data_IF_558513993884
#
_entry.id   IF_558513993884
#
_cell.length_a   1.000
_cell.length_b   1.000
_cell.length_c   1.000
_cell.angle_alpha   90.00
_cell.angle_beta   90.00
_cell.angle_gamma   90.00
#
_symmetry.space_group_name_H-M   'P 1'
#
loop_
_entity.id
_entity.type
_entity.pdbx_description
1 polymer ?
#
# COMPACT_ATOMS: atom_id res chain seq x y z
N UNK A 1 7.66 11.60 2.72
CA UNK A 1 7.42 11.14 4.12
C UNK A 1 6.14 12.43 4.04
N UNK A 2 5.40 12.40 5.03
CA UNK A 2 3.99 13.47 4.82
C UNK A 2 4.14 14.21 6.22
N UNK A 3 3.44 15.24 6.45
CA UNK A 3 3.66 16.19 7.24
C UNK A 3 3.01 15.26 8.58
N UNK A 4 1.94 14.87 8.60
CA UNK A 4 1.62 13.52 9.77
C UNK A 4 2.26 12.41 10.10
N UNK A 5 3.24 11.51 9.23
CA UNK A 5 4.46 11.32 9.39
C UNK A 5 5.53 11.93 10.09
N UNK A 6 5.61 12.84 9.90
CA UNK A 6 7.30 13.49 10.54
C UNK A 6 6.28 13.82 12.15
N UNK A 7 5.74 14.34 12.40
CA UNK A 7 4.84 14.31 13.34
C UNK A 7 5.01 13.36 14.45
N UNK A 8 4.88 11.59 14.07
CA UNK A 8 4.89 10.42 14.30
C UNK A 8 6.77 9.94 14.49
N UNK A 9 7.55 10.69 14.08
CA UNK A 9 8.96 10.64 14.41
C UNK A 9 9.50 10.57 15.81
N UNK A 10 10.57 9.76 15.95
CA UNK A 10 11.21 9.14 17.58
C UNK A 10 11.21 10.75 18.43
N UNK A 11 11.99 11.67 17.49
CA UNK A 11 12.46 12.84 17.91
C UNK A 11 10.82 13.78 17.62
N UNK A 12 10.01 13.45 17.48
CA UNK A 12 8.75 14.69 17.61
C UNK A 12 7.77 13.91 18.75
N UNK A 13 7.21 12.66 18.75
CA UNK A 13 6.44 12.08 19.55
C UNK A 13 5.89 12.80 20.83
N UNK A 14 5.37 13.00 20.95
CA UNK A 14 4.58 14.03 22.23
C UNK A 14 3.25 14.31 21.95
N UNK A 15 2.70 15.56 22.76
CA UNK A 15 1.84 16.32 22.84
C UNK A 15 1.34 16.64 21.43
N UNK A 16 1.23 15.84 20.38
CA UNK A 16 1.07 16.91 19.00
C UNK A 16 -0.28 16.14 18.45
N UNK A 17 -1.39 16.78 17.90
CA UNK A 17 -2.31 16.25 17.52
C UNK A 17 -1.98 15.77 15.99
N UNK A 18 -1.94 14.67 15.78
CA UNK A 18 -1.64 13.97 14.77
C UNK A 18 -2.89 14.27 13.37
N UNK A 19 -2.88 14.66 12.28
CA UNK A 19 -4.23 14.85 12.00
C UNK A 19 -3.88 13.41 10.43
N UNK A 20 -5.33 13.33 10.35
CA UNK A 20 -5.33 12.03 9.63
C UNK A 20 -4.64 12.60 8.28
N UNK A 21 -3.66 11.68 7.44
CA UNK A 21 -3.29 11.69 6.54
C UNK A 21 -3.93 11.39 5.35
N UNK A 22 -4.36 11.93 4.43
CA UNK A 22 -4.97 11.45 3.00
C UNK A 22 -4.21 10.77 2.17
N UNK A 23 -2.76 10.56 2.68
CA UNK A 23 -2.27 9.24 1.70
C UNK A 23 -3.12 8.17 2.24
N UNK A 24 -3.23 7.90 3.98
CA UNK A 24 -3.90 6.45 3.72
C UNK A 24 -4.90 6.64 2.96
N UNK A 25 -5.50 7.00 2.86
CA UNK A 25 -6.94 6.46 1.85
C UNK A 25 -6.55 6.30 0.41
N UNK A 26 -5.85 7.19 -0.30
CA UNK A 26 -4.99 7.09 -1.19
C UNK A 26 -4.14 5.37 -1.39
N UNK A 27 -3.91 4.92 -0.77
CA UNK A 27 -3.14 3.53 -0.16
C UNK A 27 -4.06 2.52 -0.44
N UNK A 28 -5.18 2.54 0.47
CA UNK A 28 -6.35 2.19 1.00
C UNK A 28 -6.90 1.78 -0.21
N UNK A 29 -7.33 2.42 -1.10
CA UNK A 29 -7.90 2.52 -2.27
C UNK A 29 -7.35 1.53 -3.38
N UNK A 30 -5.84 2.31 -3.75
CA UNK A 30 -4.87 1.49 -4.01
C UNK A 30 -5.13 -0.06 -3.84
N UNK A 31 -5.00 -0.71 -2.69
CA UNK A 31 -4.62 -1.59 -2.23
C UNK A 31 -6.05 -2.44 -2.23
N UNK A 32 -7.38 -1.84 -2.35
CA UNK A 32 -8.53 -2.63 -2.71
C UNK A 32 -8.80 -2.95 -4.22
N UNK A 33 -8.49 -2.41 -4.84
CA UNK A 33 -8.29 -2.51 -6.16
C UNK A 33 -7.09 -3.40 -6.37
N UNK A 34 -6.21 -3.73 -6.02
CA UNK A 34 -5.13 -4.44 -6.23
C UNK A 34 -5.80 -5.98 -6.42
N UNK A 35 -5.11 -6.86 -7.29
CA UNK A 35 -5.19 -8.07 -7.61
C UNK A 35 -4.93 -9.10 -6.33
N UNK A 36 -5.18 -9.93 -5.75
CA UNK A 36 -4.99 -10.91 -4.65
C UNK A 36 -3.45 -11.36 -4.44
N UNK A 37 -2.50 -10.84 -6.01
CA UNK A 37 -1.07 -11.33 -6.22
C UNK A 37 -0.33 -10.33 -5.33
N UNK A 38 -1.05 -9.24 -5.43
CA UNK A 38 -0.09 -7.71 -5.15
C UNK A 38 -0.49 -7.21 -3.26
N UNK A 39 -1.88 -7.46 -3.20
CA UNK A 39 -1.99 -7.90 -1.80
C UNK A 39 -1.57 -8.58 -0.98
N UNK A 40 -1.16 -9.72 -1.16
CA UNK A 40 -0.26 -10.48 -0.48
C UNK A 40 1.17 -10.35 -0.78
N UNK A 41 1.51 -9.23 -1.82
CA UNK A 41 2.97 -9.25 -1.81
C UNK A 41 3.03 -7.92 -0.19
N UNK A 42 2.35 -7.00 -0.70
CA UNK A 42 1.95 -5.58 0.43
C UNK A 42 1.85 -6.48 2.06
N UNK A 43 0.85 -7.81 2.53
CA UNK A 43 0.95 -8.19 3.49
C UNK A 43 2.06 -8.69 4.15
N UNK A 44 2.77 -9.50 3.03
CA UNK A 44 4.17 -10.30 3.26
C UNK A 44 5.32 -8.71 3.85
N UNK A 45 5.39 -7.74 2.92
CA UNK A 45 6.23 -6.38 2.88
C UNK A 45 5.37 -6.12 4.74
N UNK A 46 4.14 -5.99 4.90
CA UNK A 46 4.02 -5.31 6.02
C UNK A 46 4.26 -5.99 7.86
N UNK A 47 4.34 -7.51 6.94
CA UNK A 47 4.68 -8.22 8.15
C UNK A 47 6.51 -8.03 8.88
N UNK A 48 7.29 -6.81 7.77
CA UNK A 48 8.48 -6.89 8.15
C UNK A 48 8.82 -5.36 9.02
N UNK A 49 7.63 -4.80 9.00
CA UNK A 49 7.86 -3.22 10.15
C UNK A 49 8.23 -3.75 11.50
N UNK A 50 8.63 -2.88 11.83
CA UNK A 50 9.13 -2.65 13.33
C UNK A 50 8.16 -2.21 13.85
N UNK A 51 8.04 -1.95 15.05
CA UNK A 51 7.70 -1.38 16.22
C UNK A 51 7.01 0.06 15.97
N UNK A 52 8.59 1.04 15.98
CA UNK A 52 9.02 2.14 15.40
C UNK A 52 8.44 2.50 13.61
N UNK A 53 8.48 1.56 12.98
CA UNK A 53 7.17 1.92 11.56
C UNK A 53 5.87 1.64 11.84
N UNK A 54 5.29 0.84 12.93
CA UNK A 54 4.14 0.27 12.89
C UNK A 54 3.28 1.74 13.60
N UNK A 55 4.16 2.21 14.57
CA UNK A 55 3.79 3.46 15.40
C UNK A 55 2.76 4.40 14.49
N UNK A 56 3.12 4.85 13.40
CA UNK A 56 2.74 6.19 12.30
C UNK A 56 1.11 5.69 12.48
N UNK A 57 1.27 3.70 12.20
CA UNK A 57 0.00 3.39 11.44
C UNK A 57 -0.65 2.91 12.46
N UNK A 58 -0.33 2.68 13.73
CA UNK A 58 -1.57 2.32 14.63
C UNK A 58 -2.05 3.74 15.44
N UNK A 59 -1.19 4.86 14.96
CA UNK A 59 -1.72 6.27 14.94
C UNK A 59 -3.12 6.42 14.10
N UNK A 60 -2.80 6.31 12.90
CA UNK A 60 -3.83 6.53 11.85
C UNK A 60 -4.93 5.66 11.85
N UNK A 61 -4.85 4.35 12.26
CA UNK A 61 -5.69 3.13 12.30
C UNK A 61 -6.60 3.85 13.81
N UNK A 62 -5.52 4.08 14.67
CA UNK A 62 -6.73 4.87 16.01
C UNK A 62 -7.59 5.69 15.56
N UNK A 63 -6.85 6.42 14.61
CA UNK A 63 -7.68 8.11 14.39
C UNK A 63 -9.26 7.68 13.32
N UNK A 64 -9.27 6.24 13.05
CA UNK A 64 -10.41 5.92 12.40
C UNK A 64 -11.34 5.80 13.11
N UNK A 65 -11.62 5.60 14.45
CA UNK A 65 -12.08 5.04 15.26
C UNK A 65 -12.47 3.67 15.21
N UNK A 66 -11.36 2.30 15.21
CA UNK A 66 -12.25 1.30 14.88
C UNK A 66 -13.12 0.18 15.81
N UNK A 67 -14.16 -0.30 15.18
CA UNK A 67 -14.98 -0.23 15.79
C UNK A 67 -14.76 -1.32 16.76
N UNK A 68 -16.34 -2.36 17.79
CA UNK A 68 -16.18 -2.79 18.89
C UNK A 68 -14.94 -4.16 18.38
N UNK A 69 -15.73 -4.46 17.20
CA UNK A 69 -14.87 -5.95 16.73
C UNK A 69 -13.38 -5.95 16.64
N UNK A 70 -12.76 -4.54 16.59
CA UNK A 70 -11.12 -4.11 16.23
C UNK A 70 -11.05 -3.78 14.84
N UNK A 71 -12.19 -3.81 13.68
CA UNK A 71 -11.91 -3.69 12.83
C UNK A 71 -12.65 -2.65 12.22
N UNK A 72 -12.41 -1.82 11.00
CA UNK A 72 -12.53 -0.28 10.30
C UNK A 72 -13.18 -0.97 8.99
N UNK A 73 -14.16 -0.12 8.44
CA UNK A 73 -14.97 -0.16 7.60
C UNK A 73 -14.70 1.44 6.40
N UNK A 74 -15.75 1.43 5.37
CA UNK A 74 -15.90 2.49 4.93
C UNK A 74 -16.79 3.60 5.82
N UNK A 75 -17.45 3.09 7.06
CA UNK A 75 -17.80 4.76 7.67
C UNK A 75 -16.90 5.03 8.80
N UNK A 76 -16.49 3.80 8.80
CA UNK A 76 -15.01 4.40 9.85
C UNK A 76 -14.34 5.83 9.06
N UNK A 77 -13.96 5.61 7.97
CA UNK A 77 -12.96 6.51 6.87
C UNK A 77 -14.00 7.09 6.85
N UNK A 78 -15.21 7.45 6.31
CA UNK A 78 -15.96 8.83 6.07
C UNK A 78 -16.14 9.58 7.09
N UNK A 79 -16.64 9.01 8.38
CA UNK A 79 -16.30 9.40 9.46
C UNK A 79 -15.34 10.37 9.97
N UNK A 80 -13.80 9.38 9.65
CA UNK A 80 -12.98 10.72 10.22
C UNK A 80 -12.64 11.50 9.02
N UNK A 81 -12.53 11.80 8.00
CA UNK A 81 -12.59 12.86 6.67
C UNK A 81 -14.01 13.81 7.29
N UNK A 82 -14.76 13.22 7.86
CA UNK A 82 -15.77 14.37 8.02
C UNK A 82 -15.54 15.60 9.44
N UNK A 83 -14.71 14.44 10.36
CA UNK A 83 -14.19 15.37 11.81
C UNK A 83 -13.03 15.62 11.25
N UNK A 84 -12.12 15.91 10.45
CA UNK A 84 -10.92 16.36 10.15
C UNK A 84 -11.21 17.21 9.36
N UNK A 85 -12.22 17.46 8.91
CA UNK A 85 -12.37 18.77 7.64
C UNK A 85 -11.90 20.08 7.72
N UNK A 86 -11.20 20.36 6.92
CA UNK A 86 -10.62 21.65 6.71
C UNK A 86 -11.24 22.68 5.55
N UNK A 87 -11.23 23.77 5.59
CA UNK A 87 -11.43 24.28 4.55
C UNK A 87 -10.69 24.01 3.02
N UNK A 88 -9.60 24.01 3.35
CA UNK A 88 -8.38 23.64 1.98
C UNK A 88 -9.08 21.83 1.84
N UNK A 89 -9.48 21.37 2.60
CA UNK A 89 -9.84 19.80 1.83
C UNK A 89 -10.95 20.40 1.08
N UNK A 90 -12.30 20.70 1.61
CA UNK A 90 -13.34 21.27 0.76
C UNK A 90 -12.86 21.78 -0.46
N UNK A 91 -11.89 23.18 -0.82
CA UNK A 91 -11.15 23.58 -2.15
C UNK A 91 -10.57 22.58 -2.50
N UNK A 92 -9.91 21.53 -2.21
CA UNK A 92 -9.12 20.35 -3.10
C UNK A 92 -10.11 19.20 -3.44
N UNK A 93 -11.78 19.35 -3.12
CA UNK A 93 -12.47 18.11 -3.33
C UNK A 93 -11.87 17.13 -2.62
N UNK A 94 -11.71 17.01 -1.36
CA UNK A 94 -10.83 15.85 -0.48
C UNK A 94 -12.14 14.46 -0.37
N UNK A 95 -13.35 14.92 -0.29
CA UNK A 95 -14.35 14.66 0.42
C UNK A 95 -14.54 13.66 -1.41
N UNK A 96 -14.01 13.85 -2.55
CA UNK A 96 -14.79 13.05 -3.69
C UNK A 96 -14.04 11.33 -3.88
N UNK A 97 -12.99 11.32 -2.53
CA UNK A 97 -11.76 10.65 -2.38
C UNK A 97 -13.02 9.17 -1.55
N UNK A 98 -13.92 9.49 -0.99
CA UNK A 98 -15.03 8.57 -0.33
C UNK A 98 -15.75 7.88 -1.81
N UNK A 99 -15.70 8.43 -2.89
CA UNK A 99 -16.36 7.55 -4.05
C UNK A 99 -15.63 6.52 -4.16
N UNK A 100 -14.54 6.86 -4.01
CA UNK A 100 -13.34 5.67 -4.72
C UNK A 100 -13.51 4.36 -3.32
N UNK A 101 -13.65 4.67 -2.72
CA UNK A 101 -13.80 4.11 -1.19
C UNK A 101 -15.07 3.08 -1.29
N UNK A 102 -15.79 3.26 -2.38
CA UNK A 102 -17.27 2.33 -2.20
C UNK A 102 -16.79 1.14 -1.79
N UNK A 103 -16.17 0.53 -2.19
CA UNK A 103 -16.10 -1.41 -2.50
C UNK A 103 -15.68 -1.91 -0.75
N UNK A 104 -15.10 -0.79 0.12
CA UNK A 104 -15.18 -1.27 1.43
C UNK A 104 -16.52 -1.28 2.13
N UNK A 105 -17.65 -0.44 1.56
CA UNK A 105 -19.00 -0.92 2.06
C UNK A 105 -19.35 -2.19 2.43
N UNK A 106 -18.57 -3.49 2.28
CA UNK A 106 -18.75 -4.43 2.41
C UNK A 106 -18.11 -5.18 2.88
N UNK A 107 -16.87 -4.78 3.49
CA UNK A 107 -15.49 -5.62 3.69
C UNK A 107 -15.34 -4.32 5.20
N UNK A 108 -14.40 -4.95 5.83
CA UNK A 108 -14.07 -4.52 7.41
C UNK A 108 -12.27 -5.26 7.16
N UNK A 109 -11.44 -4.42 7.65
CA UNK A 109 -9.96 -4.53 7.79
C UNK A 109 -9.42 -4.50 9.26
N UNK A 110 -8.81 -5.45 9.62
CA UNK A 110 -8.32 -5.54 11.37
C UNK A 110 -7.10 -4.63 11.01
N UNK A 111 -6.65 -4.30 12.04
CA UNK A 111 -5.04 -3.73 12.42
C UNK A 111 -4.05 -4.02 11.03
N UNK A 112 -4.10 -5.58 11.25
CA UNK A 112 -2.60 -6.09 10.06
C UNK A 112 -3.46 -5.86 8.55
N UNK A 113 -4.24 -6.25 8.24
CA UNK A 113 -4.87 -5.61 6.64
C UNK A 113 -4.89 -4.23 6.52
N UNK A 114 -5.11 -3.38 7.75
CA UNK A 114 -4.94 -1.93 7.47
C UNK A 114 -3.10 -1.18 7.10
N UNK A 115 -2.13 -2.49 7.80
CA UNK A 115 -0.90 -2.02 8.02
C UNK A 115 -0.58 -2.82 6.88
N UNK A 116 -1.25 -3.77 5.89
CA UNK A 116 -0.88 -3.83 4.30
C UNK A 116 -1.54 -3.29 3.37
N UNK A 117 -2.46 -2.29 3.66
CA UNK A 117 -3.12 -1.47 2.56
C UNK A 117 -2.46 -0.09 3.03
N UNK A 118 -2.00 0.23 3.86
CA UNK A 118 -1.42 1.95 4.00
C UNK A 118 0.09 1.84 4.11
N UNK A 119 0.53 0.83 3.86
CA UNK A 119 2.15 0.65 3.49
C UNK A 119 2.44 1.68 2.66
N UNK A 120 3.31 2.72 2.28
CA UNK A 120 3.89 3.09 0.89
C UNK A 120 5.32 2.65 0.95
N UNK A 121 4.85 1.73 -0.08
CA UNK A 121 6.77 0.91 -0.67
C UNK A 121 7.44 2.28 -1.09
N UNK A 122 7.21 3.19 -1.86
CA UNK A 122 7.96 4.25 -2.16
C UNK A 122 8.35 5.07 -0.74
N UNK A 123 8.30 5.24 0.23
CA UNK A 123 8.44 5.40 1.09
C UNK A 123 9.65 4.06 2.73
N UNK A 124 8.98 2.68 2.50
CA UNK A 124 9.79 2.04 2.87
C UNK A 124 11.64 1.98 2.35
N UNK A 125 11.32 1.98 0.87
CA UNK A 125 12.38 2.19 0.06
C UNK A 125 13.53 3.08 0.13
N UNK A 126 13.11 4.56 0.94
CA UNK A 126 13.75 5.21 0.96
C UNK A 126 14.67 5.48 2.07
N UNK A 127 14.47 3.95 3.18
CA UNK A 127 14.97 3.63 4.73
C UNK A 127 16.09 2.75 3.79
N UNK A 128 17.42 3.54 4.76
CA UNK A 128 19.03 2.06 4.86
C UNK A 128 18.60 0.97 4.51
N UNK A 129 17.30 0.37 5.04
CA UNK A 129 17.04 -0.90 5.83
C UNK A 129 16.31 -1.45 4.34
N UNK A 130 15.97 -1.13 3.45
CA UNK A 130 15.03 -1.79 2.48
C UNK A 130 15.16 -3.04 1.87
N UNK A 131 17.09 -3.04 1.75
CA UNK A 131 17.04 -4.47 0.89
C UNK A 131 16.59 -5.84 2.01
N UNK A 132 16.74 -5.52 3.29
CA UNK A 132 16.50 -6.69 4.57
C UNK A 132 14.89 -6.73 4.26
N UNK A 133 14.23 -5.52 4.49
CA UNK A 133 12.92 -5.50 4.37
C UNK A 133 12.30 -6.36 3.42
N UNK A 134 12.35 -5.76 2.38
CA UNK A 134 12.11 -6.91 0.74
C UNK A 134 12.88 -8.45 0.94
N UNK A 135 13.60 -8.44 1.33
CA UNK A 135 13.99 -10.18 1.44
C UNK A 135 13.63 -10.67 2.00
N UNK A 136 13.37 -10.00 3.39
CA UNK A 136 12.56 -11.44 4.66
C UNK A 136 10.72 -10.94 3.91
N UNK A 137 10.46 -10.01 3.01
CA UNK A 137 8.98 -9.97 3.00
C UNK A 137 8.80 -10.85 1.96
N UNK A 138 10.03 -10.78 1.11
CA UNK A 138 9.54 -12.17 -0.45
C UNK A 138 9.85 -13.14 0.45
N UNK A 139 10.93 -14.01 1.53
CA UNK A 139 10.51 -15.09 2.35
C UNK A 139 8.94 -15.48 2.94
N UNK A 140 8.94 -14.41 3.33
CA UNK A 140 7.18 -14.42 3.99
C UNK A 140 6.15 -14.55 2.65
N UNK A 141 6.06 -14.13 1.43
CA UNK A 141 5.39 -14.12 0.13
C UNK A 141 5.73 -15.93 -0.48
N UNK A 142 6.76 -15.75 -0.43
CA UNK A 142 7.27 -17.18 -0.88
C UNK A 142 6.30 -18.73 -0.49
N UNK A 143 6.26 -18.61 0.70
CA UNK A 143 5.35 -19.04 2.19
C UNK A 143 3.84 -18.88 1.68
N UNK A 144 3.28 -17.82 1.70
CA UNK A 144 1.89 -17.67 1.89
C UNK A 144 1.00 -16.71 0.90
N UNK A 145 2.29 -16.58 -0.15
CA UNK A 145 1.84 -15.98 -1.69
C UNK A 145 1.79 -16.24 -2.75
N UNK A 146 3.09 -16.41 -2.71
CA UNK A 146 3.47 -16.53 -4.16
C UNK A 146 3.11 -18.26 -4.97
N UNK A 147 2.42 -17.48 -5.60
CA UNK A 147 1.46 -18.61 -6.72
C UNK A 147 2.19 -18.55 -8.04
N UNK A 148 1.82 -19.64 -9.27
CA UNK A 148 2.07 -20.03 -10.18
C UNK A 148 1.11 -18.41 -10.77
N UNK A 149 2.07 -18.13 -11.87
CA UNK A 149 1.95 -16.61 -12.33
C UNK A 149 0.74 -16.66 -13.37
N UNK A 150 -0.08 -16.34 -13.95
CA UNK A 150 -0.57 -15.80 -14.84
C UNK A 150 -0.74 -14.76 -15.54
N UNK A 151 0.14 -14.41 -16.41
CA UNK A 151 0.90 -13.28 -17.13
C UNK A 151 -0.17 -12.39 -17.72
N UNK A 152 -1.50 -12.89 -18.20
CA UNK A 152 -2.21 -12.40 -18.44
C UNK A 152 -2.92 -11.16 -16.97
N UNK A 153 -2.73 -11.83 -16.00
CA UNK A 153 -3.60 -10.74 -14.60
C UNK A 153 -2.22 -10.27 -14.22
N UNK A 154 -0.89 -10.85 -14.09
CA UNK A 154 0.08 -9.71 -13.83
C UNK A 154 -0.07 -8.56 -14.81
N UNK A 155 0.24 -8.52 -16.30
CA UNK A 155 0.38 -7.95 -17.37
C UNK A 155 -1.32 -6.50 -16.49
N UNK A 156 -2.15 -6.66 -16.74
CA UNK A 156 -3.21 -6.02 -16.06
C UNK A 156 -2.97 -5.16 -14.52
N UNK A 157 -2.58 -5.75 -13.56
CA UNK A 157 -1.73 -5.53 -12.27
C UNK A 157 -1.03 -4.44 -12.53
N UNK A 158 0.08 -4.60 -13.21
CA UNK A 158 1.29 -3.97 -13.83
C UNK A 158 0.74 -2.48 -15.34
N UNK A 159 -0.63 -2.42 -15.06
CA UNK A 159 -0.49 -1.45 -16.37
C UNK A 159 -0.63 -1.91 -17.84
N UNK A 160 -0.03 -3.14 -18.15
CA UNK A 160 0.81 -3.80 -19.30
C UNK A 160 -0.25 -3.18 -20.54
N UNK A 161 0.23 -2.41 -21.74
CA UNK A 161 -0.76 -2.57 -22.60
C UNK A 161 -1.23 -3.87 -23.03
N UNK A 162 -1.94 -4.38 -23.85
CA UNK A 162 -2.00 -5.20 -24.46
C UNK A 162 -1.60 -5.30 -26.00
N UNK A 163 -0.84 -4.56 -26.41
CA UNK A 163 -0.11 -4.63 -27.71
C UNK A 163 1.55 -4.89 -27.04
N UNK A 164 2.29 -4.97 -25.99
CA UNK A 164 3.40 -4.83 -25.65
C UNK A 164 3.40 -7.28 -25.11
N UNK A 165 4.65 -7.43 -25.74
CA UNK A 165 4.46 -8.76 -25.51
C UNK A 165 4.79 -8.99 -24.26
N UNK A 166 3.64 -9.40 -23.22
CA UNK A 166 4.21 -9.71 -21.80
C UNK A 166 4.56 -10.56 -21.31
N UNK A 167 5.14 -11.89 -22.04
CA UNK A 167 6.15 -13.05 -21.82
C UNK A 167 7.65 -12.06 -21.87
N UNK A 168 7.43 -11.36 -23.01
CA UNK A 168 9.22 -10.95 -23.15
C UNK A 168 9.22 -9.88 -21.72
N UNK A 169 8.69 -9.16 -21.30
CA UNK A 169 8.68 -8.20 -19.94
C UNK A 169 8.88 -8.77 -18.92
N UNK A 170 8.07 -9.78 -18.97
CA UNK A 170 8.30 -10.90 -17.18
C UNK A 170 9.01 -11.97 -16.87
N UNK A 171 10.05 -12.42 -18.60
CA UNK A 171 10.95 -13.03 -18.39
C UNK A 171 11.72 -13.35 -17.24
N UNK A 172 12.17 -12.27 -16.47
CA UNK A 172 13.18 -12.16 -15.41
C UNK A 172 11.99 -11.84 -14.16
N UNK A 173 10.88 -11.46 -14.11
CA UNK A 173 10.14 -11.51 -13.34
C UNK A 173 9.71 -13.06 -12.74
N UNK A 174 9.11 -13.95 -13.78
CA UNK A 174 8.74 -15.24 -13.02
C UNK A 174 9.76 -16.40 -13.80
N UNK A 175 10.02 -17.64 -12.43
CA UNK A 175 11.06 -18.32 -12.15
C UNK A 175 10.45 -19.48 -13.49
N UNK A 176 11.65 -19.71 -14.49
CA UNK A 176 11.26 -21.03 -15.40
C UNK A 176 11.18 -22.42 -14.16
N UNK A 177 11.57 -22.81 -13.51
CA UNK A 177 10.63 -23.95 -12.70
C UNK A 177 9.98 -24.36 -11.96
N UNK A 178 9.31 -23.14 -11.44
CA UNK A 178 7.70 -23.13 -10.77
C UNK A 178 6.44 -22.18 -11.49
N UNK A 179 7.06 -21.53 -12.14
CA UNK A 179 6.17 -20.34 -13.00
C UNK A 179 6.30 -18.90 -11.87
N UNK A 180 6.45 -18.97 -10.71
CA UNK A 180 6.19 -17.93 -9.59
C UNK A 180 6.80 -16.77 -9.73
N UNK A 181 6.38 -15.86 -8.70
CA UNK A 181 7.58 -14.72 -9.05
C UNK A 181 8.77 -14.84 -8.54
N UNK A 182 10.15 -14.23 -9.28
CA UNK A 182 11.18 -14.25 -8.81
C UNK A 182 11.63 -13.27 -7.36
N UNK A 183 12.47 -13.10 -7.04
CA UNK A 183 12.65 -12.15 -6.08
C UNK A 183 12.40 -10.56 -6.79
N UNK A 184 12.83 -10.14 -7.87
CA UNK A 184 13.34 -9.52 -8.85
C UNK A 184 11.47 -8.63 -8.82
N UNK A 185 11.08 -9.90 -9.67
CA UNK A 185 9.48 -9.88 -9.72
C UNK A 185 8.37 -9.29 -8.73
N UNK A 186 8.82 -9.84 -7.51
CA UNK A 186 8.14 -9.82 -6.33
C UNK A 186 8.51 -7.56 -5.92
N UNK A 187 9.88 -7.94 -6.05
CA UNK A 187 10.12 -6.13 -6.08
C UNK A 187 9.53 -5.13 -6.67
N UNK A 188 9.50 -5.71 -8.35
CA UNK A 188 8.65 -4.86 -9.36
C UNK A 188 7.13 -4.65 -9.17
N UNK A 189 6.40 -5.95 -8.73
CA UNK A 189 5.19 -6.12 -8.21
C UNK A 189 4.80 -4.89 -7.32
N UNK A 190 5.75 -4.85 -6.44
CA UNK A 190 5.60 -4.25 -4.83
C UNK A 190 5.49 -2.87 -5.72
N UNK A 191 6.25 -2.25 -6.24
CA UNK A 191 5.56 -0.65 -6.71
C UNK A 191 5.23 -0.56 -7.96
N UNK A 192 4.62 -1.59 -8.65
CA UNK A 192 3.50 -1.34 -9.99
C UNK A 192 4.20 -0.95 -10.77
N UNK A 193 3.70 -0.28 -11.93
CA UNK A 193 4.44 0.92 -12.92
C UNK A 193 4.79 1.91 -11.65
N UNK A 194 5.72 2.16 -12.24
CA UNK A 194 6.56 3.54 -11.98
C UNK A 194 6.43 4.04 -13.79
N UNK A 195 5.52 5.07 -13.67
CA UNK A 195 5.57 5.60 -14.70
C UNK A 195 6.85 6.00 -14.97
N UNK A 196 8.19 5.86 -15.67
CA UNK A 196 9.35 6.22 -16.33
C UNK A 196 8.98 7.51 -16.47
N UNK A 197 8.89 8.54 -15.80
CA UNK A 197 9.18 9.66 -16.12
C UNK A 197 10.26 9.77 -17.43
N UNK A 198 10.12 9.52 -18.84
CA UNK A 198 10.91 9.86 -19.96
C UNK A 198 11.02 11.25 -20.03
N UNK A 199 12.18 11.82 -19.24
CA UNK A 199 12.55 12.96 -19.74
C UNK A 199 13.05 13.19 -20.73
N UNK A 200 12.26 13.60 -21.49
CA UNK A 200 12.78 14.34 -23.08
C UNK A 200 13.34 15.37 -23.00
N UNK A 201 14.74 15.18 -22.70
CA UNK A 201 15.53 16.63 -23.10
C UNK A 201 15.17 17.08 -24.36
N UNK A 202 14.84 17.69 -24.05
CA UNK A 202 14.85 18.92 -25.93
C UNK A 202 16.06 19.42 -25.97
#
# INVERSE_FOLDING_TARGET
MTAAQALTHPWLRGNHNIPVDILVYKLVIAYIRASSLKRAALKALSKTLTEDELFYLRVQFSLLQPNRDGCINFDNFRGALVRNRTDAMKEAKIFEILNSMEPLKFKKMDFQEFCAAAISVHQLEALERWEQYARTAYEYFERDGNRVINVDQLAREVGLSATVPAHVVFHDWVRHMDGKLSFTGFTKLLHGVTPRTTTRHQ
#
